data_IF_527865236084
#
_entry.id   IF_527865236084
#
_cell.length_a   1.000
_cell.length_b   1.000
_cell.length_c   1.000
_cell.angle_alpha   90.00
_cell.angle_beta   90.00
_cell.angle_gamma   90.00
#
_symmetry.space_group_name_H-M   'P 1'
#
loop_
_entity.id
_entity.type
_entity.pdbx_description
1 polymer ?
#
# COMPACT_ATOMS: atom_id res chain seq x y z
N UNK A 1 -2.74 7.54 -13.74
CA UNK A 1 -3.40 6.82 -13.05
C UNK A 1 -3.07 6.75 -11.91
N UNK A 2 -4.15 7.43 -10.34
CA UNK A 2 -3.65 8.04 -9.36
C UNK A 2 -2.43 7.14 -8.82
N UNK A 3 -1.77 7.80 -7.92
CA UNK A 3 -0.30 6.73 -7.23
C UNK A 3 -1.62 5.51 -6.45
N UNK A 4 -0.81 4.04 -6.67
CA UNK A 4 -1.28 3.57 -5.97
C UNK A 4 0.20 2.33 -5.73
N UNK A 5 -0.29 1.20 -4.58
CA UNK A 5 0.60 0.32 -4.57
C UNK A 5 0.03 -1.37 -4.61
N UNK A 6 0.81 -1.96 -4.79
CA UNK A 6 0.27 -3.72 -5.19
C UNK A 6 0.64 -4.14 -3.75
N UNK A 7 -0.54 -4.71 -2.83
CA UNK A 7 -0.06 -5.96 -2.27
C UNK A 7 -0.29 -7.10 -2.90
N UNK A 8 0.08 -8.17 -1.71
CA UNK A 8 0.37 -9.69 -2.07
C UNK A 8 0.14 -9.70 -0.55
N UNK A 9 -0.97 -11.01 -0.51
CA UNK A 9 -1.05 -11.57 0.97
C UNK A 9 -2.01 -13.06 0.72
N UNK A 10 -1.07 -14.23 0.20
CA UNK A 10 -1.48 -15.50 0.31
C UNK A 10 -1.85 -15.27 -1.22
N UNK A 11 -3.07 -15.67 -1.21
CA UNK A 11 -3.94 -15.60 -2.61
C UNK A 11 -4.46 -14.69 -2.81
N UNK A 12 -5.08 -13.77 -1.92
CA UNK A 12 -5.35 -12.30 -1.84
C UNK A 12 -4.32 -11.58 -2.64
N UNK A 13 -4.74 -10.56 -3.39
CA UNK A 13 -4.03 -9.10 -4.32
C UNK A 13 -5.35 -8.33 -4.25
N UNK A 14 -4.22 -7.39 -4.11
CA UNK A 14 -4.85 -5.90 -3.57
C UNK A 14 -4.37 -4.37 -4.06
N UNK A 15 -4.82 -3.50 -4.92
CA UNK A 15 -4.35 -2.53 -5.53
C UNK A 15 -4.66 -1.46 -4.93
N UNK A 16 -4.12 -1.04 -3.59
CA UNK A 16 -4.31 0.38 -2.65
C UNK A 16 -3.73 1.47 -3.16
N UNK A 17 -4.67 2.15 -2.95
CA UNK A 17 -4.25 4.16 -2.98
C UNK A 17 -3.74 4.83 -2.21
N UNK A 18 -2.24 5.17 -2.58
CA UNK A 18 -1.37 5.31 -1.90
C UNK A 18 -2.23 6.74 -0.87
N UNK A 19 -3.03 7.58 -1.40
CA UNK A 19 -3.55 8.73 -0.84
C UNK A 19 -4.67 8.79 0.36
N UNK A 20 -5.39 7.31 -0.15
CA UNK A 20 -5.98 7.25 1.29
C UNK A 20 -6.13 6.03 2.28
N UNK A 21 -5.30 5.04 1.18
CA UNK A 21 -5.66 3.63 1.88
C UNK A 21 -7.01 3.03 0.98
N UNK A 22 -7.58 3.24 -0.23
CA UNK A 22 -8.67 2.87 -0.89
C UNK A 22 -8.38 1.36 -1.27
N UNK A 23 -9.18 0.69 -1.70
CA UNK A 23 -8.78 -0.48 -2.49
C UNK A 23 -9.23 -0.03 -4.18
N UNK A 24 -8.50 0.29 -4.76
CA UNK A 24 -8.52 0.10 -6.05
C UNK A 24 -9.22 -0.88 -7.13
N UNK A 25 -8.60 -1.96 -6.98
CA UNK A 25 -8.56 -3.59 -7.62
C UNK A 25 -8.35 -4.70 -6.79
N UNK A 26 -8.90 -5.97 -7.00
CA UNK A 26 -8.46 -7.15 -6.17
C UNK A 26 -9.37 -7.32 -4.38
N UNK A 27 -9.15 -8.17 -3.83
CA UNK A 27 -9.65 -8.27 -2.44
C UNK A 27 -8.49 -8.19 -1.49
N UNK A 28 -8.83 -8.23 -0.48
CA UNK A 28 -7.86 -8.38 0.32
C UNK A 28 -8.22 -8.90 2.06
N UNK A 29 -8.21 -9.46 2.70
CA UNK A 29 -9.46 -9.49 4.33
C UNK A 29 -8.79 -8.32 5.13
N UNK A 30 -9.77 -7.92 5.01
CA UNK A 30 -10.31 -6.92 6.17
C UNK A 30 -9.40 -6.60 7.40
N UNK A 31 -8.88 -7.68 8.40
CA UNK A 31 -7.95 -7.61 9.10
C UNK A 31 -6.58 -7.02 8.90
N UNK A 32 -6.41 -7.48 7.04
CA UNK A 32 -4.65 -7.24 6.45
C UNK A 32 -4.96 -5.78 6.13
N UNK A 33 -5.87 -5.54 5.15
CA UNK A 33 -6.40 -3.82 4.91
C UNK A 33 -6.13 -3.45 6.02
N UNK A 34 -6.73 -3.26 7.23
CA UNK A 34 -6.29 -2.45 8.07
C UNK A 34 -5.12 -2.04 8.82
N UNK A 35 -4.10 -3.16 8.96
CA UNK A 35 -2.51 -3.49 8.78
C UNK A 35 -1.85 -2.34 7.75
N UNK A 36 -2.01 -2.75 6.41
CA UNK A 36 -1.87 -1.57 5.62
C UNK A 36 -1.82 -0.64 5.27
N UNK A 37 -3.43 -0.69 5.94
CA UNK A 37 -4.24 1.24 5.58
C UNK A 37 -2.85 2.05 6.86
N UNK A 38 -2.80 1.32 7.84
CA UNK A 38 -2.13 1.66 8.94
C UNK A 38 -0.50 2.37 8.77
N UNK A 39 -0.10 0.90 8.16
CA UNK A 39 1.54 1.33 7.36
C UNK A 39 1.25 2.56 6.28
N UNK A 40 0.63 2.37 5.56
CA UNK A 40 0.75 2.91 4.28
C UNK A 40 0.25 4.55 4.35
N UNK A 41 -0.22 5.06 5.85
CA UNK A 41 -0.35 6.14 6.35
C UNK A 41 1.03 6.52 7.23
N UNK A 42 1.52 5.57 8.07
CA UNK A 42 2.92 5.89 8.39
C UNK A 42 3.86 6.41 7.57
N UNK A 43 3.97 5.37 6.43
CA UNK A 43 4.81 5.50 5.13
C UNK A 43 4.55 6.47 4.05
N UNK A 44 3.02 7.38 3.92
CA UNK A 44 2.46 8.04 3.03
C UNK A 44 3.16 8.69 2.28
N UNK A 45 4.19 9.43 2.82
CA UNK A 45 5.36 10.45 2.02
C UNK A 45 5.87 9.81 1.58
N UNK A 46 6.82 8.67 1.90
CA UNK A 46 7.59 7.51 1.65
C UNK A 46 7.42 6.65 0.21
N UNK A 47 6.12 6.68 0.36
CA UNK A 47 5.26 5.77 -0.95
C UNK A 47 4.98 6.94 -2.31
N UNK A 48 4.37 8.02 -1.51
CA UNK A 48 4.53 9.07 -2.53
C UNK A 48 6.03 9.16 -3.11
N UNK A 49 7.05 9.60 -2.78
CA UNK A 49 8.43 9.89 -3.09
C UNK A 49 8.60 8.38 -4.07
N UNK A 50 8.54 7.43 -3.79
CA UNK A 50 9.03 6.59 -4.59
C UNK A 50 7.76 6.24 -5.63
N UNK A 51 6.78 6.61 -5.61
CA UNK A 51 6.25 6.83 -7.02
C UNK A 51 6.61 7.53 -7.88
N UNK A 52 7.03 8.82 -7.86
CA UNK A 52 7.58 10.00 -8.08
C UNK A 52 8.59 9.82 -8.69
N UNK A 53 9.63 9.50 -7.84
CA UNK A 53 11.09 9.00 -8.38
C UNK A 53 11.56 8.20 -9.11
N UNK A 54 10.54 7.18 -8.81
CA UNK A 54 10.69 4.94 -9.25
C UNK A 54 11.57 5.07 -8.51
N UNK A 55 12.37 5.30 -6.96
CA UNK A 55 13.09 4.99 -6.34
C UNK A 55 12.74 3.65 -5.18
N UNK A 56 12.47 2.16 -5.53
CA UNK A 56 11.92 1.43 -5.07
C UNK A 56 12.91 0.76 -3.74
N UNK A 57 12.32 1.38 -2.57
CA UNK A 57 13.14 0.99 -1.41
C UNK A 57 12.41 -0.31 -0.92
N UNK A 58 12.83 -0.95 0.44
CA UNK A 58 12.54 -1.52 1.41
C UNK A 58 11.85 -0.88 2.30
N UNK A 59 10.70 -0.55 2.42
CA UNK A 59 10.41 -0.05 3.83
C UNK A 59 9.73 -0.87 5.03
N UNK A 60 10.11 -0.67 5.76
CA UNK A 60 10.08 -1.66 7.18
C UNK A 60 8.59 -2.15 7.53
N UNK A 61 8.46 -2.99 7.86
CA UNK A 61 7.20 -3.90 8.03
C UNK A 61 6.30 -3.19 9.52
N UNK A 62 5.68 -2.88 9.66
CA UNK A 62 4.67 -2.43 11.16
C UNK A 62 4.64 -3.58 11.77
N UNK A 63 5.67 -3.92 12.64
CA UNK A 63 5.94 -4.27 13.99
C UNK A 63 4.88 -4.75 15.12
#
# INVERSE_FOLDING_TARGET
MPPHFKVKYAEFEANIRISNGEILDGDLPVSKLKLVRAWAEIHKEELLFMWNTKEFHKINPLR
#
